data_IF_518326380695
#
_entry.id   IF_518326380695
#
_cell.length_a   1.000
_cell.length_b   1.000
_cell.length_c   1.000
_cell.angle_alpha   90.00
_cell.angle_beta   90.00
_cell.angle_gamma   90.00
#
_symmetry.space_group_name_H-M   'P 1'
#
loop_
_entity.id
_entity.type
_entity.pdbx_description
1 polymer ?
#
# COMPACT_ATOMS: atom_id res chain seq x y z
N UNK A 1 58.15 -1.38 -23.39
CA UNK A 1 56.50 -2.55 -23.86
C UNK A 1 55.70 -2.75 -22.83
N UNK A 2 56.30 -3.58 -21.66
CA UNK A 2 55.31 -3.86 -20.55
C UNK A 2 54.87 -2.85 -19.34
N UNK A 3 56.14 -2.06 -19.34
CA UNK A 3 55.36 -0.35 -18.68
C UNK A 3 54.52 0.18 -18.88
N UNK A 4 53.85 0.03 -20.44
CA UNK A 4 52.83 0.78 -20.77
C UNK A 4 52.00 0.12 -20.51
N UNK A 5 51.51 -1.43 -20.45
CA UNK A 5 50.54 -2.30 -20.54
C UNK A 5 50.15 -1.73 -19.44
N UNK A 6 50.94 -1.79 -17.95
CA UNK A 6 50.70 -1.92 -16.40
C UNK A 6 50.37 -0.60 -16.26
N UNK A 7 50.93 0.30 -17.10
CA UNK A 7 50.32 1.91 -17.08
C UNK A 7 48.63 1.65 -17.42
N UNK A 8 48.31 1.59 -18.51
CA UNK A 8 46.97 1.55 -19.01
C UNK A 8 46.12 0.30 -17.93
N UNK A 9 46.74 -0.38 -17.58
CA UNK A 9 46.01 -1.54 -16.66
C UNK A 9 45.52 -0.97 -15.21
N UNK A 10 46.62 -0.08 -14.87
CA UNK A 10 46.44 0.99 -13.23
C UNK A 10 45.32 2.35 -13.68
N UNK A 11 45.55 2.71 -14.88
CA UNK A 11 44.47 3.35 -15.00
C UNK A 11 42.84 3.10 -15.64
N UNK A 12 42.61 1.77 -15.80
CA UNK A 12 41.59 1.32 -16.12
C UNK A 12 40.93 1.21 -14.73
N UNK A 13 41.25 0.20 -13.52
CA UNK A 13 41.35 0.01 -12.32
C UNK A 13 40.51 1.50 -11.90
N UNK A 14 40.95 2.58 -11.57
CA UNK A 14 40.03 3.59 -11.03
C UNK A 14 38.19 3.73 -11.78
N UNK A 15 38.35 3.68 -13.25
CA UNK A 15 37.42 4.03 -13.76
C UNK A 15 36.20 2.86 -14.11
N UNK A 16 36.59 1.53 -13.93
CA UNK A 16 35.44 0.57 -13.49
C UNK A 16 34.90 0.18 -12.08
N UNK A 17 35.62 1.14 -10.92
CA UNK A 17 35.05 1.26 -9.22
C UNK A 17 33.85 2.25 -9.79
N UNK A 18 33.84 3.24 -10.66
CA UNK A 18 32.97 4.11 -10.21
C UNK A 18 32.09 4.09 -10.98
N UNK A 19 31.88 2.97 -12.05
CA UNK A 19 30.72 2.80 -12.48
C UNK A 19 29.55 1.46 -12.16
N UNK A 20 30.22 0.59 -11.36
CA UNK A 20 29.71 -0.29 -10.83
C UNK A 20 28.24 0.01 -9.63
N UNK A 21 28.28 1.23 -9.03
CA UNK A 21 27.47 1.83 -8.44
C UNK A 21 26.16 2.06 -8.70
N UNK A 22 26.35 2.85 -9.62
CA UNK A 22 24.88 3.14 -10.36
C UNK A 22 24.29 1.75 -10.98
N UNK A 23 24.41 0.95 -11.52
CA UNK A 23 23.77 -0.16 -11.79
C UNK A 23 23.33 -1.01 -11.02
N UNK A 24 24.04 -1.55 -9.81
CA UNK A 24 23.82 -1.54 -8.65
C UNK A 24 22.52 -1.47 -8.11
N UNK A 25 22.59 -0.31 -7.51
CA UNK A 25 21.13 0.80 -7.20
C UNK A 25 20.27 0.80 -7.89
N UNK A 26 20.23 0.40 -9.19
CA UNK A 26 19.37 0.51 -10.22
C UNK A 26 18.99 -0.89 -10.15
N UNK A 27 19.70 -1.98 -9.97
CA UNK A 27 19.18 -2.89 -9.62
C UNK A 27 18.34 -3.39 -8.54
N UNK A 28 18.96 -2.91 -7.62
CA UNK A 28 18.25 -2.96 -6.46
C UNK A 28 16.53 -2.03 -6.09
N UNK A 29 16.52 -0.53 -6.77
CA UNK A 29 15.70 -0.20 -6.97
C UNK A 29 14.29 -1.23 -7.50
N UNK A 30 15.11 -2.05 -8.71
CA UNK A 30 14.02 -2.83 -9.25
C UNK A 30 13.25 -4.02 -8.40
N UNK A 31 14.62 -4.35 -7.46
CA UNK A 31 13.88 -5.14 -5.68
C UNK A 31 13.11 -5.26 -5.43
N UNK A 32 13.52 -3.94 -4.72
CA UNK A 32 12.22 -2.89 -4.19
C UNK A 32 10.93 -2.79 -4.47
N UNK A 33 10.81 -2.28 -5.63
CA UNK A 33 9.81 -2.07 -6.56
C UNK A 33 9.02 -3.74 -6.43
N UNK A 34 9.32 -4.66 -7.11
CA UNK A 34 8.86 -5.92 -6.80
C UNK A 34 8.15 -5.90 -5.68
N UNK A 35 9.13 -5.85 -4.30
CA UNK A 35 8.65 -5.87 -3.39
C UNK A 35 7.04 -5.33 -2.90
N UNK A 36 7.39 -4.13 -2.93
CA UNK A 36 6.17 -2.71 -2.76
C UNK A 36 5.03 -3.78 -3.93
N UNK A 37 5.25 -3.80 -4.98
CA UNK A 37 4.20 -4.46 -5.92
C UNK A 37 3.38 -5.47 -5.19
N UNK A 38 3.99 -6.29 -4.58
CA UNK A 38 3.45 -7.58 -3.88
C UNK A 38 2.85 -7.41 -2.43
N UNK A 39 3.54 -5.96 -1.98
CA UNK A 39 2.91 -5.50 -0.10
C UNK A 39 1.43 -4.79 -0.53
N UNK A 40 1.45 -4.71 -2.19
CA UNK A 40 0.32 -3.78 -2.71
C UNK A 40 -0.68 -4.53 -2.80
N UNK A 41 -0.52 -5.78 -3.74
CA UNK A 41 -1.20 -7.33 -3.96
C UNK A 41 -1.85 -7.54 -2.24
N UNK A 42 -1.47 -7.50 -1.57
CA UNK A 42 -1.31 -8.13 0.01
C UNK A 42 -2.91 -7.02 0.62
N UNK A 43 -2.64 -5.94 0.01
CA UNK A 43 -3.98 -4.67 0.14
C UNK A 43 -3.44 -3.21 1.22
N UNK A 44 -1.87 -3.12 0.91
CA UNK A 44 -1.21 -2.37 1.68
C UNK A 44 -0.96 -1.28 0.60
N UNK A 45 -1.02 -0.14 1.23
CA UNK A 45 -0.88 1.43 1.35
C UNK A 45 0.60 1.42 0.55
N UNK A 46 0.96 1.36 -0.36
CA UNK A 46 2.34 1.57 -1.12
C UNK A 46 2.77 3.36 -1.65
N UNK A 47 2.06 4.32 -1.70
CA UNK A 47 2.08 5.36 -1.97
C UNK A 47 2.98 6.31 -1.85
N UNK A 48 2.54 6.05 -0.84
CA UNK A 48 4.21 6.96 0.31
C UNK A 48 5.64 6.26 -0.07
N UNK A 49 5.96 4.87 0.29
CA UNK A 49 7.07 4.15 -0.18
C UNK A 49 7.65 4.11 -1.85
N UNK A 50 6.48 4.08 -2.80
CA UNK A 50 6.57 4.29 -3.91
C UNK A 50 6.97 5.69 -4.03
N UNK A 51 6.73 6.61 -3.81
CA UNK A 51 7.27 8.49 -3.62
C UNK A 51 8.63 8.49 -3.38
N UNK A 52 9.29 7.52 -2.54
CA UNK A 52 10.65 7.99 -1.83
C UNK A 52 11.36 6.91 -2.83
N UNK A 53 11.15 5.73 -3.26
CA UNK A 53 11.52 4.72 -4.74
C UNK A 53 11.47 5.58 -5.69
N UNK A 54 10.85 6.02 -5.87
CA UNK A 54 10.78 7.32 -7.39
C UNK A 54 12.19 8.43 -7.11
N UNK A 55 12.18 8.85 -6.27
CA UNK A 55 13.18 10.10 -6.22
C UNK A 55 14.55 9.40 -5.41
N UNK A 56 14.53 8.02 -4.97
CA UNK A 56 15.67 7.54 -5.22
C UNK A 56 16.36 6.93 -6.27
N UNK A 57 15.08 6.50 -7.74
CA UNK A 57 15.39 6.72 -8.98
C UNK A 57 16.12 7.59 -9.59
N UNK A 58 15.40 8.97 -9.28
CA UNK A 58 15.52 10.24 -9.94
C UNK A 58 16.88 10.76 -9.46
N UNK A 59 17.20 10.36 -8.14
CA UNK A 59 18.47 10.85 -8.04
C UNK A 59 19.74 9.85 -8.84
N UNK A 60 19.80 8.88 -8.74
CA UNK A 60 20.59 7.41 -8.97
C UNK A 60 20.63 8.40 -11.40
N UNK A 61 19.64 8.38 -11.40
CA UNK A 61 19.19 8.62 -13.07
C UNK A 61 20.17 10.37 -13.15
N UNK A 62 20.03 11.38 -12.13
CA UNK A 62 21.09 12.61 -12.37
C UNK A 62 22.65 12.22 -12.17
N UNK A 63 22.71 11.32 -11.06
CA UNK A 63 23.95 10.93 -10.93
C UNK A 63 24.51 10.47 -12.08
N UNK A 64 24.08 9.84 -12.87
CA UNK A 64 24.54 9.09 -13.76
C UNK A 64 24.57 10.48 -14.80
N UNK A 65 24.35 11.41 -14.90
CA UNK A 65 24.52 12.88 -15.88
C UNK A 65 25.28 13.06 -15.48
N UNK A 66 26.58 13.29 -13.93
CA UNK A 66 28.16 13.52 -13.85
C UNK A 66 27.88 13.22 -12.34
N UNK A 67 29.26 12.72 -11.71
CA UNK A 67 29.83 12.21 -10.74
C UNK A 67 29.52 12.83 -9.34
N UNK A 68 28.28 12.98 -9.01
CA UNK A 68 27.44 13.54 -7.60
C UNK A 68 27.05 12.19 -6.94
N UNK A 69 28.54 11.94 -6.40
CA UNK A 69 28.35 11.00 -5.30
C UNK A 69 27.65 10.94 -3.91
N UNK A 70 27.39 12.16 -3.62
CA UNK A 70 26.48 12.99 -2.67
C UNK A 70 24.89 12.08 -2.97
N UNK A 71 24.35 12.44 -4.39
CA UNK A 71 23.07 12.13 -4.50
C UNK A 71 23.07 10.41 -4.71
N UNK A 72 23.83 9.44 -5.29
CA UNK A 72 24.23 8.03 -5.19
C UNK A 72 24.14 7.57 -3.60
N UNK A 73 24.64 8.51 -2.69
CA UNK A 73 24.63 7.81 -1.06
C UNK A 73 22.99 8.27 -0.70
N UNK A 74 22.52 8.98 -1.15
CA UNK A 74 21.20 9.40 -0.61
C UNK A 74 20.05 8.59 -1.22
N UNK A 75 20.06 7.95 -2.35
CA UNK A 75 19.70 7.58 -3.03
C UNK A 75 19.69 5.79 -2.71
N UNK A 76 20.71 5.56 -2.06
CA UNK A 76 21.06 4.13 -1.09
C UNK A 76 20.16 4.27 0.53
N UNK A 77 20.35 5.56 0.97
CA UNK A 77 19.84 5.11 2.09
C UNK A 77 18.29 5.63 2.11
N UNK A 78 18.07 5.98 0.84
CA UNK A 78 16.36 6.09 1.08
C UNK A 78 15.77 4.72 0.10
N UNK A 79 16.74 4.11 -0.61
CA UNK A 79 16.38 2.44 -1.29
C UNK A 79 16.24 1.45 0.12
N UNK A 80 17.15 1.96 1.17
CA UNK A 80 17.28 0.84 2.53
C UNK A 80 16.83 1.25 3.22
N UNK A 81 15.50 3.03 3.59
CA UNK A 81 14.67 2.84 4.41
C UNK A 81 13.42 2.18 3.80
N UNK A 82 13.10 2.58 2.82
CA UNK A 82 11.83 1.74 2.19
C UNK A 82 11.88 -0.02 2.51
N UNK A 83 13.02 -0.06 2.26
CA UNK A 83 13.38 -2.04 2.02
C UNK A 83 12.85 -2.20 3.70
N UNK A 84 13.30 -1.25 5.03
CA UNK A 84 12.52 -1.93 6.11
C UNK A 84 10.96 -1.33 6.70
N UNK A 85 10.92 -0.40 5.61
CA UNK A 85 9.19 -0.19 5.55
C UNK A 85 8.34 -1.17 4.97
N UNK A 86 8.49 -1.76 4.22
CA UNK A 86 7.52 -3.22 3.36
C UNK A 86 6.91 -3.95 4.49
N UNK A 87 7.64 -4.73 5.46
CA UNK A 87 7.00 -5.86 6.50
C UNK A 87 6.07 -4.74 7.15
N UNK A 88 6.32 -3.36 7.51
CA UNK A 88 5.19 -2.95 8.15
C UNK A 88 3.81 -2.49 7.92
N UNK A 89 4.34 -2.20 6.46
CA UNK A 89 3.19 -1.85 5.07
C UNK A 89 2.67 -3.41 4.47
N UNK A 90 3.06 -4.32 4.78
CA UNK A 90 2.05 -5.86 4.49
C UNK A 90 1.63 -6.33 5.44
N UNK A 91 2.06 -5.95 6.91
CA UNK A 91 1.34 -6.21 8.32
C UNK A 91 -0.31 -5.49 8.13
N UNK A 92 -0.12 -3.98 7.67
CA UNK A 92 -0.94 -3.29 8.14
C UNK A 92 -1.95 -3.30 6.39
N UNK A 93 -1.50 -3.65 5.60
CA UNK A 93 -1.88 -4.23 4.48
C UNK A 93 -3.27 -5.37 4.48
N UNK A 94 -3.04 -6.36 5.21
CA UNK A 94 -3.44 -7.49 5.68
C UNK A 94 -4.23 -7.28 6.78
N UNK A 95 -4.25 -6.42 7.64
CA UNK A 95 -5.27 -6.06 8.40
C UNK A 95 -6.00 -5.60 7.87
N UNK A 96 -5.94 -4.40 7.27
CA UNK A 96 -6.98 -3.50 6.48
C UNK A 96 -7.69 -4.38 5.60
N UNK A 97 -7.05 -5.25 4.95
CA UNK A 97 -8.26 -6.64 3.84
C UNK A 97 -8.77 -7.27 4.89
N UNK A 98 -8.35 -7.81 6.11
CA UNK A 98 -9.17 -8.74 6.85
C UNK A 98 -10.31 -7.43 7.49
N UNK A 99 -10.14 -6.42 8.01
CA UNK A 99 -11.43 -5.60 8.27
C UNK A 99 -12.22 -5.57 7.26
N UNK A 100 -11.96 -5.11 5.64
CA UNK A 100 -12.51 -4.81 4.93
C UNK A 100 -13.66 -5.91 4.76
N UNK A 101 -12.92 -7.24 4.53
CA UNK A 101 -13.73 -8.79 4.38
C UNK A 101 -14.75 -8.89 5.51
N UNK A 102 -14.25 -8.54 6.74
CA UNK A 102 -15.42 -8.78 7.84
C UNK A 102 -15.91 -7.58 7.81
N UNK A 103 -15.96 -6.73 7.65
CA UNK A 103 -17.49 -5.23 7.06
C UNK A 103 -18.27 -6.09 6.07
N UNK A 104 -17.49 -5.92 4.98
CA UNK A 104 -18.23 -6.43 3.68
C UNK A 104 -19.54 -7.75 3.78
N UNK A 105 -19.14 -8.82 4.75
CA UNK A 105 -19.67 -9.68 5.60
C UNK A 105 -20.58 -9.59 6.70
N UNK A 106 -20.38 -8.69 7.23
CA UNK A 106 -21.28 -8.12 8.47
C UNK A 106 -22.41 -7.83 8.21
N UNK A 107 -22.30 -6.88 7.69
CA UNK A 107 -23.20 -5.92 6.65
C UNK A 107 -24.55 -6.77 6.08
N UNK A 108 -24.38 -6.62 5.12
CA UNK A 108 -25.22 -7.61 4.43
C UNK A 108 -25.92 -8.97 5.34
N UNK A 109 -24.89 -9.45 6.63
CA UNK A 109 -26.39 -10.25 7.26
C UNK A 109 -26.35 -9.80 8.33
N UNK A 110 -26.04 -8.66 8.85
CA UNK A 110 -27.02 -7.40 9.86
C UNK A 110 -28.38 -7.12 9.24
N UNK A 111 -28.28 -6.87 8.24
CA UNK A 111 -29.53 -6.37 6.86
C UNK A 111 -30.28 -7.42 6.56
N UNK A 112 -29.73 -8.77 6.85
CA UNK A 112 -30.73 -10.15 6.64
C UNK A 112 -31.45 -10.22 8.13
N UNK A 113 -30.49 -10.42 9.14
CA UNK A 113 -31.46 -10.61 10.51
C UNK A 113 -32.46 -9.54 10.88
N UNK A 114 -31.89 -8.18 10.79
CA UNK A 114 -32.76 -7.20 10.93
C UNK A 114 -34.08 -7.60 9.66
N UNK A 115 -33.86 -7.62 8.42
CA UNK A 115 -35.15 -7.68 7.82
C UNK A 115 -36.08 -9.03 8.58
N UNK A 116 -35.55 -9.91 8.79
CA UNK A 116 -36.17 -11.17 9.50
C UNK A 116 -36.78 -11.03 10.71
N UNK A 117 -36.05 -10.14 11.41
CA UNK A 117 -36.83 -9.45 12.79
C UNK A 117 -38.30 -8.73 12.60
N UNK A 118 -37.96 -7.50 11.64
CA UNK A 118 -38.84 -6.92 11.34
C UNK A 118 -40.27 -7.55 10.51
N UNK A 119 -39.84 -8.55 9.92
CA UNK A 119 -40.95 -9.63 8.88
C UNK A 119 -41.62 -10.28 10.25
N UNK A 120 -41.03 -10.65 11.23
CA UNK A 120 -41.94 -11.50 12.44
C UNK A 120 -42.46 -10.16 13.18
N UNK A 121 -41.89 -9.44 13.77
CA UNK A 121 -42.77 -8.03 14.73
C UNK A 121 -43.19 -7.18 13.79
N UNK A 122 -42.85 -6.83 12.66
CA UNK A 122 -43.34 -5.47 12.45
C UNK A 122 -44.84 -5.75 11.93
N UNK A 123 -45.60 -6.45 11.67
CA UNK A 123 -47.23 -6.79 11.50
C UNK A 123 -47.90 -6.47 13.15
N UNK A 124 -47.08 -6.90 14.13
CA UNK A 124 -47.27 -6.61 15.61
C UNK A 124 -47.16 -5.33 16.33
N UNK A 125 -46.26 -4.70 15.81
CA UNK A 125 -45.98 -3.68 15.92
C UNK A 125 -46.86 -2.48 15.26
N UNK A 126 -47.03 -2.77 13.74
CA UNK A 126 -47.94 -1.89 12.82
C UNK A 126 -49.41 -1.88 13.27
N UNK A 127 -49.76 -3.01 13.80
CA UNK A 127 -51.07 -3.08 14.88
C UNK A 127 -51.01 -2.78 15.99
N UNK A 128 -50.13 -2.79 16.78
CA UNK A 128 -50.35 -1.51 17.98
C UNK A 128 -50.17 -0.22 17.29
N UNK A 129 -49.26 0.22 16.69
CA UNK A 129 -49.33 1.71 16.42
C UNK A 129 -50.44 2.23 15.75
N UNK A 130 -51.59 1.36 14.55
CA UNK A 130 -52.73 1.39 14.09
C UNK A 130 -53.82 1.42 15.03
N UNK A 131 -54.07 0.74 16.12
CA UNK A 131 -54.77 0.75 17.21
C UNK A 131 -54.38 1.83 18.27
N UNK A 132 -53.31 2.24 18.69
CA UNK A 132 -52.90 3.30 19.00
C UNK A 132 -53.27 4.59 18.03
N UNK A 133 -53.27 4.51 17.02
CA UNK A 133 -53.82 5.73 16.23
C UNK A 133 -55.16 6.50 16.58
N UNK A 134 -55.92 4.65 16.26
CA UNK A 134 -57.42 4.50 16.44
C UNK A 134 -58.18 4.89 17.56
N UNK A 135 -57.61 4.63 18.06
CA UNK A 135 -58.21 4.62 19.95
C UNK A 135 -59.23 5.67 19.84
N UNK A 136 -59.51 6.90 19.17
CA UNK A 136 -60.33 7.95 19.34
C UNK A 136 -61.71 7.75 18.35
N UNK A 137 -61.86 6.52 17.79
CA UNK A 137 -62.95 6.66 17.04
C UNK A 137 -63.80 5.86 18.08
N UNK A 138 -64.51 6.65 18.57
CA UNK A 138 -66.25 6.28 18.85
C UNK A 138 -66.66 5.94 17.75
N UNK A 139 -67.25 4.44 18.01
CA UNK A 139 -68.49 4.10 16.98
C UNK A 139 -69.94 4.34 17.27
N UNK A 140 -70.23 5.20 16.87
CA UNK A 140 -71.84 5.35 16.93
C UNK A 140 -72.60 4.34 16.66
N UNK A 141 -72.66 3.28 17.49
CA UNK A 141 -73.57 2.36 17.35
C UNK A 141 -75.65 3.05 17.11
N UNK A 142 -75.82 2.61 15.84
CA UNK A 142 -77.53 2.86 15.62
C UNK A 142 -78.62 1.79 15.94
#
# INVERSE_FOLDING_TARGET
>A
MRTNIALLLLLILPLALTALPEAELKHRIYEVYKLLVEAEKEGADTSGAASMLDRALQLVLKAGSGEDRASLLEAENIISEVERMIPELVEEGRMRASIRTATLIAFPLTLLIAGVITYIYGPKLLWRLWLRYRRGWKVRRR
#
